data_IF_804267841263
#
_entry.id   IF_804267841263
#
_cell.length_a   1.000
_cell.length_b   1.000
_cell.length_c   1.000
_cell.angle_alpha   90.00
_cell.angle_beta   90.00
_cell.angle_gamma   90.00
#
_symmetry.space_group_name_H-M   'P 1'
#
loop_
_entity.id
_entity.type
_entity.pdbx_description
1 polymer ?
#
# COMPACT_ATOMS: atom_id res chain seq x y z
N UNK A 1 -28.07 8.13 13.29
CA UNK A 1 -27.26 7.53 13.56
C UNK A 1 -25.79 7.07 12.22
N UNK A 2 -25.03 7.35 12.19
CA UNK A 2 -24.24 6.86 10.96
C UNK A 2 -23.35 5.81 11.55
N UNK A 3 -23.12 4.73 10.50
CA UNK A 3 -22.52 3.58 10.39
C UNK A 3 -21.40 3.28 9.58
N UNK A 4 -19.90 3.35 9.83
CA UNK A 4 -18.74 3.49 9.10
C UNK A 4 -18.84 2.11 8.65
N UNK A 5 -18.71 1.35 7.86
CA UNK A 5 -18.49 0.03 6.80
C UNK A 5 -17.16 0.20 5.55
N UNK A 6 -16.05 -0.70 6.61
CA UNK A 6 -15.42 -1.26 6.15
C UNK A 6 -15.04 -2.14 4.63
N UNK A 7 -14.84 -2.44 3.77
CA UNK A 7 -14.53 -3.29 2.90
C UNK A 7 -13.67 -2.72 1.72
N UNK A 8 -13.92 -3.91 0.55
CA UNK A 8 -12.92 -4.11 -0.60
C UNK A 8 -13.98 -3.56 -1.51
N UNK A 9 -13.22 -3.33 -2.78
CA UNK A 9 -14.04 -2.72 -4.14
C UNK A 9 -15.53 -3.21 -4.65
N UNK A 10 -15.29 -4.87 -3.90
CA UNK A 10 -16.86 -5.46 -4.67
C UNK A 10 -17.86 -5.23 -3.21
N UNK A 11 -17.43 -5.32 -1.84
CA UNK A 11 -18.28 -4.75 -0.96
C UNK A 11 -19.02 -3.58 -1.43
N UNK A 12 -18.06 -2.69 -1.20
CA UNK A 12 -19.03 -1.09 -1.66
C UNK A 12 -19.71 -1.40 -3.18
N UNK A 13 -19.24 -2.24 -4.44
CA UNK A 13 -20.29 -2.41 -5.69
C UNK A 13 -21.90 -3.15 -4.83
N UNK A 14 -21.88 -3.90 -4.23
CA UNK A 14 -22.60 -4.72 -3.30
C UNK A 14 -23.51 -4.02 -3.00
N UNK A 15 -22.69 -3.02 -1.84
CA UNK A 15 -23.36 -1.52 -1.00
C UNK A 15 -23.97 -1.00 -1.86
N UNK A 16 -23.86 -0.16 -2.79
CA UNK A 16 -24.30 0.82 -4.16
C UNK A 16 -25.60 -0.24 -4.70
N UNK A 17 -25.13 -1.06 -5.04
CA UNK A 17 -26.45 -1.83 -5.59
C UNK A 17 -27.48 -2.24 -4.21
N UNK A 18 -27.79 -2.39 -3.55
CA UNK A 18 -28.70 -2.26 -2.51
C UNK A 18 -29.18 -1.03 -2.30
N UNK A 19 -28.47 0.13 -2.39
CA UNK A 19 -28.86 1.25 -1.89
C UNK A 19 -30.07 1.44 -2.97
N UNK A 20 -29.65 1.20 -4.35
CA UNK A 20 -29.91 1.52 -5.54
C UNK A 20 -31.50 0.65 -5.32
N UNK A 21 -31.15 -0.58 -4.90
CA UNK A 21 -32.54 -1.45 -5.29
C UNK A 21 -33.43 -0.66 -4.73
N UNK A 22 -32.96 -0.32 -3.13
CA UNK A 22 -33.85 0.15 -1.70
C UNK A 22 -34.44 1.21 -2.01
N UNK A 23 -33.99 2.02 -2.79
CA UNK A 23 -34.06 3.73 -3.29
C UNK A 23 -35.93 3.97 -2.57
N UNK A 24 -36.29 3.18 -3.56
CA UNK A 24 -38.10 3.31 -3.09
C UNK A 24 -38.57 2.92 -1.71
N UNK A 25 -37.91 2.73 -0.66
CA UNK A 25 -38.25 2.24 1.05
C UNK A 25 -38.69 3.37 1.90
N UNK A 26 -39.53 3.70 2.15
CA UNK A 26 -39.95 4.68 2.75
C UNK A 26 -38.78 5.40 4.14
N UNK A 27 -38.37 4.31 4.56
CA UNK A 27 -37.61 4.49 5.81
C UNK A 27 -35.57 5.18 4.92
N UNK A 28 -35.03 5.79 5.56
CA UNK A 28 -33.72 6.02 5.57
C UNK A 28 -32.76 4.54 5.93
N UNK A 29 -33.03 4.15 7.24
CA UNK A 29 -32.16 2.95 7.60
C UNK A 29 -32.76 1.92 6.32
N UNK A 30 -33.73 1.50 5.76
CA UNK A 30 -34.29 0.85 4.91
C UNK A 30 -33.32 1.01 3.51
N UNK A 31 -32.99 2.15 3.26
CA UNK A 31 -32.73 2.80 1.93
C UNK A 31 -31.41 2.11 2.66
N UNK A 32 -30.03 2.03 3.08
CA UNK A 32 -29.13 2.11 3.47
C UNK A 32 -28.49 3.35 3.76
N UNK A 33 -29.50 4.56 4.15
CA UNK A 33 -28.57 5.60 3.76
C UNK A 33 -27.58 6.27 4.97
N UNK A 34 -27.82 5.39 6.02
CA UNK A 34 -26.89 5.95 7.07
C UNK A 34 -25.35 5.01 6.92
N UNK A 35 -25.45 4.43 5.98
CA UNK A 35 -23.70 4.05 5.83
C UNK A 35 -23.31 4.68 5.28
N UNK A 36 -21.79 5.03 5.66
CA UNK A 36 -20.84 5.23 5.06
C UNK A 36 -19.77 4.71 4.84
N UNK A 37 -19.72 4.04 3.57
CA UNK A 37 -18.35 2.99 3.10
C UNK A 37 -16.83 3.69 3.15
N UNK A 38 -16.29 3.06 3.67
CA UNK A 38 -14.65 3.72 3.77
C UNK A 38 -13.97 2.68 3.05
N UNK A 39 -12.94 2.85 2.20
CA UNK A 39 -12.23 1.87 1.44
C UNK A 39 -11.14 1.25 2.37
N UNK A 40 -11.13 -0.25 2.47
CA UNK A 40 -10.42 -1.03 2.88
C UNK A 40 -9.18 -0.48 2.59
N UNK A 41 -8.31 0.41 3.23
CA UNK A 41 -6.52 0.04 3.06
C UNK A 41 -5.79 -1.12 3.15
N UNK A 42 -6.15 -2.23 3.68
CA UNK A 42 -5.29 -3.16 2.73
C UNK A 42 -5.50 -3.48 1.85
N UNK A 43 -7.11 -4.12 1.40
CA UNK A 43 -7.23 -4.24 -0.38
C UNK A 43 -6.78 -2.91 -1.23
N UNK A 44 -6.68 -1.64 -0.48
CA UNK A 44 -6.13 -0.13 -1.53
C UNK A 44 -4.77 -0.46 -1.83
N UNK A 45 -4.05 -1.25 -0.41
CA UNK A 45 -2.17 -1.64 -0.78
C UNK A 45 -2.44 -2.77 -1.61
N UNK A 46 -3.01 -3.62 -1.91
CA UNK A 46 -3.09 -5.10 -2.60
C UNK A 46 -2.87 -4.09 -3.94
N UNK A 47 -4.06 -3.16 -3.98
CA UNK A 47 -4.34 -2.73 -5.21
C UNK A 47 -3.01 -2.53 -6.18
N UNK A 48 -2.78 -1.02 -5.20
CA UNK A 48 -1.55 -0.74 -5.32
C UNK A 48 -0.03 -1.37 -5.69
N UNK A 49 0.45 -2.84 -4.74
CA UNK A 49 0.98 -3.86 -5.59
C UNK A 49 0.82 -4.32 -7.25
N UNK A 50 -0.30 -4.51 -7.26
CA UNK A 50 -1.22 -4.70 -8.34
C UNK A 50 -0.96 -3.85 -9.26
N UNK A 51 -0.63 -2.71 -9.50
CA UNK A 51 -1.04 -1.94 -10.23
C UNK A 51 0.83 -1.54 -11.05
N UNK A 52 1.61 -1.86 -9.60
CA UNK A 52 2.82 -1.98 -9.97
C UNK A 52 3.38 -2.46 -10.76
N UNK A 53 2.87 -4.41 -10.62
CA UNK A 53 2.91 -5.72 -11.20
C UNK A 53 2.43 -5.36 -12.89
N UNK A 54 1.31 -4.71 -12.76
CA UNK A 54 0.76 -4.35 -14.11
C UNK A 54 1.65 -3.50 -14.98
N UNK A 55 2.27 -2.67 -14.68
CA UNK A 55 3.68 -1.67 -14.89
C UNK A 55 4.61 -2.37 -15.70
N UNK A 56 5.25 -3.16 -14.47
CA UNK A 56 6.57 -3.07 -14.24
C UNK A 56 6.86 -4.86 -14.59
N UNK A 57 6.21 -5.83 -14.23
CA UNK A 57 6.43 -7.15 -14.24
C UNK A 57 5.82 -7.97 -15.36
N UNK A 58 4.42 -7.77 -15.94
CA UNK A 58 3.54 -8.41 -16.36
C UNK A 58 3.54 -8.02 -17.75
N UNK A 59 4.23 -7.12 -18.49
CA UNK A 59 4.35 -6.87 -19.53
C UNK A 59 5.33 -8.09 -20.78
N UNK A 60 4.81 -8.19 -21.46
CA UNK A 60 6.07 -9.28 -22.21
C UNK A 60 7.12 -8.62 -23.07
N UNK A 61 8.29 -8.92 -22.67
CA UNK A 61 9.18 -8.53 -22.89
C UNK A 61 9.62 -7.59 -22.49
N UNK A 62 9.89 -7.64 -21.13
CA UNK A 62 10.46 -6.99 -20.00
C UNK A 62 12.32 -7.33 -19.90
N UNK A 63 12.72 -6.66 -21.26
CA UNK A 63 14.51 -7.36 -21.30
C UNK A 63 15.11 -6.66 -19.71
N UNK A 64 16.53 -7.43 -20.08
CA UNK A 64 16.97 -7.08 -19.11
C UNK A 64 17.52 -5.81 -19.08
N UNK A 65 18.20 -4.93 -18.42
CA UNK A 65 17.82 -5.10 -16.73
C UNK A 65 16.08 -4.32 -16.53
N UNK A 66 15.59 -5.32 -15.83
CA UNK A 66 14.07 -4.81 -15.61
C UNK A 66 13.44 -5.16 -14.19
N UNK A 67 12.39 -4.95 -13.52
CA UNK A 67 11.84 -5.23 -12.10
C UNK A 67 11.36 -7.09 -12.25
N UNK A 68 11.08 -7.79 -13.67
CA UNK A 68 10.63 -8.78 -13.90
C UNK A 68 12.09 -9.28 -13.81
N UNK A 69 13.64 -8.71 -14.11
CA UNK A 69 14.36 -9.86 -14.15
C UNK A 69 14.88 -9.68 -12.63
N UNK A 70 14.57 -8.89 -12.00
CA UNK A 70 14.66 -8.75 -10.32
C UNK A 70 14.03 -9.74 -9.50
N UNK A 71 13.06 -10.22 -9.89
CA UNK A 71 11.87 -11.22 -9.27
C UNK A 71 13.04 -12.62 -9.82
N UNK A 72 13.13 -12.93 -10.92
CA UNK A 72 14.32 -14.16 -11.30
C UNK A 72 15.50 -14.29 -10.05
N UNK A 73 16.01 -13.16 -9.78
CA UNK A 73 16.99 -13.08 -8.63
C UNK A 73 16.24 -13.20 -7.31
N UNK A 74 15.22 -12.87 -6.84
CA UNK A 74 15.23 -12.62 -5.39
C UNK A 74 13.74 -13.47 -5.19
N UNK A 75 13.25 -14.33 -6.24
CA UNK A 75 12.45 -15.64 -6.16
C UNK A 75 11.93 -16.78 -7.65
N UNK A 76 13.77 -16.86 -7.63
CA UNK A 76 13.81 -18.26 -8.89
C UNK A 76 12.71 -19.06 -8.89
N UNK A 77 12.32 -19.64 -8.03
CA UNK A 77 11.16 -20.62 -7.62
C UNK A 77 9.96 -20.50 -8.01
N UNK A 78 9.38 -19.02 -8.20
CA UNK A 78 7.95 -18.69 -8.09
C UNK A 78 7.62 -17.63 -9.42
N UNK A 79 9.02 -16.93 -10.25
CA UNK A 79 8.80 -16.36 -11.24
C UNK A 79 7.87 -16.63 -11.82
N UNK A 80 7.61 -18.13 -12.62
CA UNK A 80 6.61 -18.49 -13.10
C UNK A 80 4.85 -17.83 -12.78
N UNK A 81 4.74 -17.66 -11.33
CA UNK A 81 3.71 -17.30 -10.46
C UNK A 81 3.67 -16.04 -10.19
N UNK A 82 4.94 -15.48 -10.14
CA UNK A 82 4.79 -13.59 -10.21
C UNK A 82 4.33 -13.19 -11.67
N UNK A 83 4.89 -13.82 -12.56
CA UNK A 83 4.10 -13.11 -14.08
C UNK A 83 2.93 -13.26 -14.84
N UNK A 84 2.62 -14.43 -13.76
CA UNK A 84 0.93 -14.17 -14.64
C UNK A 84 0.06 -14.35 -13.11
N UNK A 85 -0.20 -14.96 -11.70
CA UNK A 85 -0.22 -15.22 -10.58
C UNK A 85 -0.27 -14.83 -9.89
N UNK A 86 0.33 -13.68 -9.18
CA UNK A 86 1.28 -13.22 -8.04
C UNK A 86 0.68 -13.18 -7.27
N UNK A 87 0.85 -14.17 -5.70
CA UNK A 87 -0.02 -13.37 -4.54
C UNK A 87 0.25 -11.88 -4.44
N UNK A 88 -0.08 -11.57 -3.05
CA UNK A 88 0.28 -10.03 -2.25
C UNK A 88 1.60 -10.16 -1.80
N UNK A 89 1.99 -11.36 -1.01
CA UNK A 89 3.29 -11.54 -0.44
C UNK A 89 4.60 -11.25 -1.68
N UNK A 90 4.37 -12.10 -2.69
CA UNK A 90 5.23 -12.82 -3.64
C UNK A 90 5.07 -10.92 -3.92
N UNK A 91 4.48 -10.02 -4.58
CA UNK A 91 4.67 -8.58 -5.61
C UNK A 91 4.90 -7.77 -3.91
N UNK A 92 4.44 -7.91 -2.36
CA UNK A 92 5.33 -6.83 -1.64
C UNK A 92 6.38 -7.11 -1.44
N UNK A 93 7.51 -8.24 -1.52
CA UNK A 93 8.71 -8.61 -1.21
C UNK A 93 9.08 -8.26 -2.47
N UNK A 94 8.69 -8.50 -3.67
CA UNK A 94 9.15 -8.23 -4.89
C UNK A 94 9.68 -6.59 -4.95
N UNK A 95 8.47 -5.92 -4.64
CA UNK A 95 8.63 -3.96 -4.67
C UNK A 95 9.25 -3.81 -3.62
N UNK A 96 9.76 -4.71 -2.49
CA UNK A 96 10.51 -3.72 -1.42
C UNK A 96 11.67 -4.11 -1.85
N UNK A 97 12.55 -5.15 -1.84
CA UNK A 97 13.44 -5.58 -2.43
C UNK A 97 14.62 -5.04 -3.74
N UNK A 98 13.75 -5.13 -4.51
CA UNK A 98 14.03 -4.44 -5.90
C UNK A 98 14.27 -2.85 -5.39
N UNK A 99 13.31 -2.64 -4.85
CA UNK A 99 13.43 -0.46 -4.59
C UNK A 99 14.76 -0.32 -3.85
N UNK A 100 14.79 -1.20 -2.32
CA UNK A 100 15.89 -0.87 -1.60
C UNK A 100 17.09 -1.24 -2.57
N UNK A 101 17.57 -2.27 -3.20
CA UNK A 101 18.46 -2.51 -4.25
C UNK A 101 19.10 -1.53 -4.69
N UNK A 102 17.90 -0.82 -5.55
CA UNK A 102 17.68 0.09 -6.69
C UNK A 102 18.45 1.32 -6.01
N UNK A 103 17.69 1.64 -4.78
CA UNK A 103 18.21 2.99 -3.30
C UNK A 103 19.42 2.36 -3.45
N UNK A 104 20.04 1.59 -2.97
CA UNK A 104 21.51 1.56 -2.73
C UNK A 104 22.25 1.21 -3.79
N UNK A 105 22.30 0.81 -5.12
CA UNK A 105 23.04 1.42 -6.12
C UNK A 105 23.16 2.95 -6.10
N UNK A 106 21.68 3.83 -6.06
CA UNK A 106 22.00 4.96 -6.40
C UNK A 106 23.03 5.83 -5.08
N UNK A 107 22.75 5.14 -4.17
CA UNK A 107 23.62 5.31 -2.89
C UNK A 107 25.07 5.41 -3.71
N UNK A 108 25.40 4.16 -4.04
CA UNK A 108 26.95 4.11 -4.64
C UNK A 108 27.43 4.86 -5.50
N UNK A 109 26.65 5.22 -6.21
CA UNK A 109 26.81 6.14 -7.47
C UNK A 109 27.26 7.63 -6.51
N UNK A 110 26.21 8.29 -5.88
CA UNK A 110 26.17 9.57 -5.10
C UNK A 110 27.49 9.79 -4.39
N UNK A 111 27.90 7.97 -3.54
CA UNK A 111 29.06 8.76 -2.38
C UNK A 111 30.46 8.60 -3.33
N UNK A 112 30.10 7.48 -4.39
CA UNK A 112 31.47 7.42 -5.57
C UNK A 112 32.22 9.01 -6.08
N UNK A 113 30.95 10.02 -6.27
CA UNK A 113 30.98 11.26 -6.53
C UNK A 113 31.53 12.05 -5.47
N UNK A 114 30.62 12.21 -4.38
CA UNK A 114 30.75 12.90 -3.34
C UNK A 114 31.47 13.02 -1.92
N UNK A 115 31.96 11.54 -2.16
CA UNK A 115 32.94 11.28 -1.30
C UNK A 115 33.52 9.53 -1.58
N UNK A 116 35.04 10.14 -2.40
CA UNK A 116 35.58 9.24 -3.12
C UNK A 116 36.65 8.53 -2.29
N UNK A 117 36.84 8.80 -1.34
CA UNK A 117 37.98 8.04 -0.23
C UNK A 117 36.23 7.12 0.34
N UNK A 118 35.38 7.15 -0.14
CA UNK A 118 34.55 5.44 0.35
C UNK A 118 34.32 5.24 -0.85
N UNK A 119 35.06 4.05 -1.35
CA UNK A 119 35.32 3.03 -2.44
C UNK A 119 33.56 2.39 -2.26
N UNK A 120 32.75 2.31 -1.86
CA UNK A 120 31.90 1.59 -1.30
C UNK A 120 30.98 1.97 -0.43
N UNK A 121 29.64 1.14 -0.21
CA UNK A 121 28.57 1.58 0.95
C UNK A 121 29.36 1.25 2.08
N UNK A 122 30.02 -0.26 2.48
CA UNK A 122 30.06 -0.54 3.86
C UNK A 122 31.72 0.36 3.84
N UNK A 123 32.58 1.15 3.17
CA UNK A 123 33.66 2.10 3.73
C UNK A 123 32.95 3.07 4.31
N UNK A 124 31.28 3.56 3.66
CA UNK A 124 30.95 4.69 4.00
C UNK A 124 29.93 4.71 5.05
N UNK A 125 29.29 3.63 5.15
CA UNK A 125 29.01 3.00 6.39
C UNK A 125 29.82 3.14 8.15
N UNK A 126 31.50 2.34 7.51
CA UNK A 126 32.08 2.63 8.42
C UNK A 126 32.74 3.90 8.65
N UNK A 127 32.31 4.78 8.03
CA UNK A 127 33.10 6.34 8.31
C UNK A 127 32.21 7.46 9.24
N UNK A 128 30.98 6.64 9.70
CA UNK A 128 29.91 7.21 10.79
C UNK A 128 29.41 8.46 9.92
N UNK A 129 28.88 8.32 9.04
CA UNK A 129 28.47 9.78 8.56
C UNK A 129 27.23 10.60 9.34
N UNK A 130 27.51 11.29 9.53
CA UNK A 130 26.54 12.60 10.37
C UNK A 130 25.04 12.67 9.55
N UNK A 131 24.06 12.94 10.51
CA UNK A 131 22.84 12.63 9.70
C UNK A 131 22.34 14.07 8.81
N UNK A 132 22.72 15.10 8.98
CA UNK A 132 22.40 15.77 8.38
C UNK A 132 23.18 15.78 6.46
N UNK A 133 24.47 14.99 6.42
CA UNK A 133 24.97 14.70 5.22
C UNK A 133 24.15 13.71 4.66
N UNK A 134 23.59 12.31 5.59
CA UNK A 134 22.69 11.18 4.57
C UNK A 134 21.48 11.84 4.08
N UNK A 135 20.87 13.31 4.88
CA UNK A 135 19.77 13.97 4.85
C UNK A 135 20.20 14.31 2.75
N UNK A 136 21.23 15.21 2.99
CA UNK A 136 21.52 16.10 1.95
C UNK A 136 21.95 15.05 0.82
N UNK A 137 22.55 13.98 0.84
CA UNK A 137 22.92 12.86 -0.03
C UNK A 137 21.59 12.48 -0.46
N UNK A 138 20.75 12.03 0.85
CA UNK A 138 19.46 11.65 0.34
C UNK A 138 18.29 12.43 -0.72
N UNK A 139 18.51 13.52 -0.62
CA UNK A 139 17.76 14.56 -1.20
C UNK A 139 18.51 15.06 -3.23
N UNK A 140 20.02 14.71 -3.03
CA UNK A 140 20.53 14.40 -4.20
C UNK A 140 20.09 13.74 -5.28
N UNK A 141 19.96 12.12 -4.14
CA UNK A 141 19.43 10.71 -4.96
C UNK A 141 18.37 10.99 -5.62
N UNK A 142 16.98 11.61 -4.57
CA UNK A 142 15.61 11.97 -4.96
C UNK A 142 15.52 12.61 -6.52
N UNK A 143 16.44 13.87 -6.47
CA UNK A 143 16.39 14.85 -7.31
C UNK A 143 16.93 13.75 -8.65
N UNK A 144 17.82 13.11 -8.50
CA UNK A 144 18.51 12.82 -9.82
C UNK A 144 18.36 11.03 -10.53
N UNK A 145 17.90 10.36 -9.37
CA UNK A 145 17.29 9.20 -9.76
C UNK A 145 15.67 9.08 -9.84
N UNK A 146 14.70 9.91 -8.81
CA UNK A 146 13.26 9.79 -8.95
C UNK A 146 12.91 10.47 -10.31
N UNK A 147 11.79 9.86 -10.69
CA UNK A 147 11.08 10.81 -11.62
C UNK A 147 10.66 11.91 -11.53
N UNK A 148 10.79 13.18 -11.15
CA UNK A 148 9.90 14.24 -10.76
C UNK A 148 8.73 15.32 -11.80
N UNK A 149 8.32 16.03 -11.62
CA UNK A 149 7.10 16.53 -12.33
C UNK A 149 7.48 17.02 -13.44
N UNK A 150 8.98 17.43 -13.90
CA UNK A 150 9.20 17.94 -14.69
C UNK A 150 9.62 16.48 -15.48
N UNK A 151 9.39 15.44 -15.26
CA UNK A 151 10.07 14.09 -16.01
C UNK A 151 9.46 13.58 -17.43
N UNK A 152 8.65 14.23 -17.60
CA UNK A 152 7.74 14.01 -18.71
C UNK A 152 8.32 15.46 -19.70
N UNK A 153 8.49 16.32 -19.30
CA UNK A 153 8.61 17.44 -20.12
C UNK A 153 10.71 17.32 -20.65
N UNK A 154 11.16 16.86 -19.61
CA UNK A 154 12.69 16.67 -20.03
C UNK A 154 12.44 15.73 -20.95
N UNK A 155 12.34 14.08 -20.61
CA UNK A 155 12.42 13.38 -21.78
C UNK A 155 11.66 13.96 -23.19
N UNK A 156 10.17 13.95 -22.69
CA UNK A 156 10.22 14.79 -24.54
C UNK A 156 10.84 15.36 -25.08
N UNK A 157 11.16 16.22 -24.41
CA UNK A 157 12.15 17.16 -25.35
C UNK A 157 13.26 16.88 -26.05
N UNK A 158 13.74 15.79 -25.52
CA UNK A 158 15.13 15.08 -26.10
C UNK A 158 14.52 14.11 -27.56
N UNK A 159 15.60 14.38 -27.89
CA UNK A 159 15.94 13.54 -29.46
C UNK A 159 15.33 11.68 -29.10
N UNK A 160 14.87 11.26 -29.74
CA UNK A 160 14.65 9.84 -29.96
C UNK A 160 15.97 8.98 -29.52
N UNK A 161 17.31 10.13 -30.30
CA UNK A 161 18.73 9.25 -30.35
C UNK A 161 19.20 9.19 -29.06
N UNK A 162 19.21 10.52 -27.96
CA UNK A 162 19.41 10.61 -26.82
C UNK A 162 19.07 9.92 -25.90
N UNK A 163 17.48 9.54 -25.89
CA UNK A 163 17.03 8.95 -25.04
C UNK A 163 18.16 7.73 -24.14
N UNK A 164 17.43 7.75 -23.04
CA UNK A 164 17.85 6.50 -22.16
C UNK A 164 16.80 5.68 -21.45
N UNK A 165 16.02 4.40 -22.05
CA UNK A 165 14.96 4.11 -21.86
C UNK A 165 14.95 3.31 -20.46
N UNK A 166 16.22 2.59 -20.28
CA UNK A 166 16.42 2.07 -19.49
C UNK A 166 17.07 2.99 -18.19
N UNK A 167 17.66 3.83 -17.97
CA UNK A 167 17.61 4.77 -16.59
C UNK A 167 15.99 5.32 -16.73
N UNK A 168 15.31 5.86 -17.62
CA UNK A 168 14.01 6.44 -17.50
C UNK A 168 13.35 5.18 -16.72
N UNK A 169 12.80 3.89 -17.38
CA UNK A 169 12.33 2.90 -16.56
C UNK A 169 12.76 2.79 -15.32
N UNK A 170 13.72 3.05 -14.44
CA UNK A 170 14.09 2.60 -13.26
C UNK A 170 13.56 3.98 -12.29
N UNK A 171 13.56 5.04 -13.14
CA UNK A 171 13.25 6.36 -12.43
C UNK A 171 11.69 6.31 -12.37
N UNK A 172 11.35 6.15 -13.06
CA UNK A 172 9.84 6.03 -12.81
C UNK A 172 9.38 4.51 -12.00
N UNK A 173 10.21 3.68 -11.53
CA UNK A 173 10.29 2.45 -10.56
C UNK A 173 10.13 3.32 -9.50
N UNK A 174 11.38 3.74 -9.23
CA UNK A 174 11.68 4.82 -8.11
C UNK A 174 10.52 5.51 -7.80
N UNK A 175 10.12 6.23 -8.38
CA UNK A 175 8.73 7.41 -8.41
C UNK A 175 7.87 5.93 -7.44
N UNK A 176 6.70 5.11 -8.58
CA UNK A 176 6.11 4.80 -8.18
C UNK A 176 6.61 3.73 -6.79
N UNK A 177 7.78 3.13 -6.70
CA UNK A 177 8.15 2.02 -5.60
C UNK A 177 7.85 2.61 -4.11
N UNK A 178 8.82 4.35 -4.08
CA UNK A 178 9.01 4.95 -3.12
C UNK A 178 7.45 5.54 -2.89
N UNK A 179 6.78 5.70 -3.82
CA UNK A 179 5.24 5.72 -3.20
C UNK A 179 4.25 4.66 -2.55
N UNK A 180 5.03 3.48 -2.92
CA UNK A 180 4.45 2.46 -2.07
C UNK A 180 5.16 1.76 -1.23
N UNK A 181 6.24 2.06 -0.61
CA UNK A 181 7.29 2.10 0.81
C UNK A 181 6.40 3.19 1.36
N UNK A 182 5.82 4.09 1.42
CA UNK A 182 5.54 5.50 1.68
C UNK A 182 4.02 5.24 2.42
N UNK A 183 3.20 4.91 1.75
CA UNK A 183 1.98 4.30 1.84
C UNK A 183 2.25 2.72 3.03
N UNK A 184 2.93 1.91 2.95
CA UNK A 184 3.07 1.36 3.48
C UNK A 184 3.43 1.35 5.22
N UNK A 185 4.76 2.62 5.33
CA UNK A 185 5.38 2.78 6.32
C UNK A 185 4.03 3.53 7.04
N UNK A 186 3.30 5.12 6.17
CA UNK A 186 2.16 5.35 6.47
C UNK A 186 1.26 4.80 7.52
N UNK A 187 0.97 3.97 7.14
CA UNK A 187 -0.12 2.66 7.42
C UNK A 187 0.24 2.25 8.54
N UNK A 188 1.60 1.59 8.68
CA UNK A 188 1.90 1.34 10.00
C UNK A 188 2.60 1.96 10.83
N UNK A 189 2.68 3.30 10.80
CA UNK A 189 2.67 4.31 11.53
C UNK A 189 1.45 4.81 12.11
N UNK A 190 0.48 4.32 11.61
CA UNK A 190 -0.94 4.95 12.06
C UNK A 190 -0.97 6.79 11.40
N UNK A 191 -0.07 7.14 10.16
CA UNK A 191 0.01 8.33 10.24
C UNK A 191 -1.25 8.54 8.57
N UNK A 192 -2.56 8.79 9.25
CA UNK A 192 -3.71 8.76 8.40
C UNK A 192 -3.12 10.15 7.30
N UNK A 193 -3.05 10.89 7.81
CA UNK A 193 -2.49 12.45 6.49
C UNK A 193 -1.39 11.97 5.54
N UNK A 194 -0.48 11.38 5.85
CA UNK A 194 -0.01 10.60 4.95
C UNK A 194 -0.39 9.49 3.91
N UNK A 195 -1.45 9.01 4.56
CA UNK A 195 -1.80 7.70 3.72
C UNK A 195 -2.76 8.72 2.72
N UNK A 196 -3.53 9.83 3.37
CA UNK A 196 -4.34 10.14 2.14
C UNK A 196 -3.79 10.91 1.29
N UNK A 197 -2.51 11.55 1.53
CA UNK A 197 -1.22 12.40 0.58
C UNK A 197 -0.79 10.90 -0.77
N UNK A 198 -0.81 10.45 -0.03
CA UNK A 198 -0.32 9.21 -0.89
C UNK A 198 -1.33 8.61 -1.92
N UNK A 199 -2.69 8.23 -1.41
CA UNK A 199 -3.81 7.59 -2.24
C UNK A 199 -3.95 8.68 -3.17
N UNK A 200 -3.64 10.14 -3.40
CA UNK A 200 -3.72 11.04 -4.54
C UNK A 200 -3.15 10.89 -5.46
N UNK A 201 -1.70 10.27 -5.33
CA UNK A 201 -1.15 9.67 -6.36
C UNK A 201 -1.83 8.37 -6.94
N UNK A 202 -1.73 7.36 -6.34
CA UNK A 202 -2.42 5.84 -6.28
C UNK A 202 -3.54 6.20 -7.51
N UNK A 203 -4.86 6.95 -7.66
CA UNK A 203 -5.96 7.85 -8.26
C UNK A 203 -5.27 7.52 -9.20
N UNK A 204 -4.39 8.55 -9.42
CA UNK A 204 -3.71 8.34 -10.98
C UNK A 204 -3.14 7.35 -11.87
N UNK A 205 -1.87 6.46 -10.90
CA UNK A 205 -1.77 5.53 -11.21
C UNK A 205 -2.78 4.25 -11.58
N UNK A 206 -3.29 4.23 -10.73
CA UNK A 206 -4.62 3.50 -10.85
C UNK A 206 -5.41 3.78 -12.36
N UNK A 207 -5.91 4.95 -12.32
CA UNK A 207 -6.29 4.85 -13.96
C UNK A 207 -5.40 4.66 -15.02
N UNK A 208 -4.22 5.27 -14.95
CA UNK A 208 -2.97 4.99 -16.43
C UNK A 208 -2.66 3.58 -16.70
N UNK A 209 -3.03 2.51 -15.37
CA UNK A 209 -2.85 1.43 -15.45
C UNK A 209 -3.72 0.30 -15.27
N UNK A 210 -4.95 1.04 -15.72
CA UNK A 210 -6.16 0.20 -16.06
C UNK A 210 -7.10 -0.22 -15.41
N UNK A 211 -6.75 0.14 -13.66
CA UNK A 211 -7.79 0.03 -12.61
C UNK A 211 -8.38 1.07 -12.55
N UNK A 212 -9.66 1.34 -13.28
CA UNK A 212 -10.75 2.59 -13.42
C UNK A 212 -11.50 2.38 -12.15
N UNK A 213 -12.12 1.47 -11.86
CA UNK A 213 -12.84 1.04 -10.50
C UNK A 213 -12.14 1.69 -9.74
N UNK A 214 -10.95 1.72 -9.09
CA UNK A 214 -10.84 1.78 -7.72
C UNK A 214 -10.00 3.30 -8.22
N UNK A 215 -9.32 3.98 -9.62
CA UNK A 215 -9.69 5.20 -9.74
C UNK A 215 -10.54 6.29 -9.34
N UNK A 216 -12.11 5.39 -9.78
CA UNK A 216 -13.08 6.49 -9.79
C UNK A 216 -13.49 6.19 -8.25
N UNK A 217 -13.67 4.84 -7.59
CA UNK A 217 -14.18 4.87 -6.14
C UNK A 217 -13.39 5.61 -5.44
N UNK A 218 -11.64 5.68 -5.20
CA UNK A 218 -10.89 6.39 -4.57
C UNK A 218 -11.10 8.08 -4.54
N UNK A 219 -11.23 7.83 -5.86
CA UNK A 219 -11.53 9.85 -6.10
C UNK A 219 -12.92 10.63 -5.38
N UNK A 220 -13.60 9.69 -5.53
CA UNK A 220 -15.01 10.24 -4.59
C UNK A 220 -15.11 9.98 -3.41
N UNK A 221 -14.53 8.83 -2.82
CA UNK A 221 -14.44 9.01 -1.25
C UNK A 221 -13.57 9.89 -0.88
N UNK A 222 -11.96 10.58 -1.84
CA UNK A 222 -11.20 11.08 -1.57
C UNK A 222 -11.96 12.75 -1.18
N UNK A 223 -12.55 13.12 -2.37
CA UNK A 223 -13.38 14.60 -2.52
C UNK A 223 -14.48 14.18 -1.12
N UNK A 224 -15.33 13.55 -1.78
CA UNK A 224 -16.12 13.33 -0.30
C UNK A 224 -15.51 13.74 0.88
N UNK A 225 -14.66 12.58 1.56
CA UNK A 225 -13.77 12.92 2.48
C UNK A 225 -13.37 14.38 3.14
N UNK A 226 -13.19 15.13 1.78
CA UNK A 226 -12.18 16.79 1.97
C UNK A 226 -13.52 17.65 1.77
N UNK A 227 -14.25 17.12 1.28
CA UNK A 227 -15.22 18.47 0.36
C UNK A 227 -16.86 18.47 1.00
N UNK A 228 -16.95 17.13 0.88
CA UNK A 228 -18.46 17.29 1.39
C UNK A 228 -19.11 16.86 3.34
N UNK A 229 -18.18 15.44 3.36
CA UNK A 229 -18.55 15.53 4.46
C UNK A 229 -18.51 16.15 5.55
N UNK A 230 -19.03 16.26 6.60
CA UNK A 230 -19.22 17.30 7.96
C UNK A 230 -18.27 16.67 8.54
N UNK A 231 -17.36 18.41 9.17
CA UNK A 231 -15.73 18.44 9.81
C UNK A 231 -16.08 16.99 10.86
N UNK A 232 -16.78 16.62 11.89
CA UNK A 232 -17.03 15.70 12.97
C UNK A 232 -16.67 14.45 11.83
N UNK A 233 -17.60 13.75 11.13
CA UNK A 233 -17.54 12.86 10.18
C UNK A 233 -16.14 12.35 9.81
N UNK A 234 -15.51 13.41 8.74
CA UNK A 234 -14.13 13.47 7.68
C UNK A 234 -13.53 12.85 9.43
N UNK A 235 -13.89 13.77 10.80
CA UNK A 235 -12.39 13.05 11.40
C UNK A 235 -12.77 11.95 12.02
N UNK A 236 -14.10 11.40 12.34
CA UNK A 236 -14.48 9.94 12.69
C UNK A 236 -13.90 8.89 12.07
N UNK A 237 -13.97 8.93 10.09
CA UNK A 237 -13.49 8.42 9.34
C UNK A 237 -11.79 8.23 9.79
N UNK A 238 -11.49 9.57 9.79
CA UNK A 238 -9.69 9.68 9.90
C UNK A 238 -9.38 8.79 11.21
N UNK A 239 -9.85 8.33 12.11
CA UNK A 239 -9.59 8.71 13.32
C UNK A 239 -10.11 6.33 13.43
N UNK A 240 -10.63 6.36 12.31
CA UNK A 240 -10.87 4.60 12.42
C UNK A 240 -10.42 4.00 11.18
N UNK A 241 -9.53 4.88 10.23
CA UNK A 241 -9.13 3.79 8.97
C UNK A 241 -8.33 2.91 9.00
N UNK A 242 -7.24 3.28 9.98
CA UNK A 242 -6.32 2.13 11.10
C UNK A 242 -6.63 2.41 12.79
N UNK A 243 -6.08 1.20 12.95
CA UNK A 243 -6.32 0.28 14.46
C UNK A 243 -5.20 -0.13 14.69
N UNK A 244 -4.53 0.06 15.93
CA UNK A 244 -3.38 -0.95 16.78
C UNK A 244 -4.03 -1.81 17.82
N UNK A 245 -3.84 -3.13 16.88
CA UNK A 245 -4.53 -4.03 18.14
C UNK A 245 -3.14 -4.87 18.99
N UNK A 246 -2.05 -4.57 18.39
CA UNK A 246 -0.56 -4.99 19.37
C UNK A 246 -0.37 -3.91 20.50
N UNK A 247 -0.90 -2.46 19.92
CA UNK A 247 -0.15 -1.47 20.98
C UNK A 247 0.94 -0.55 20.85
N UNK A 248 2.12 -1.91 20.06
CA UNK A 248 2.92 -1.21 19.98
C UNK A 248 3.19 -0.43 18.71
N UNK A 249 4.67 0.32 18.40
CA UNK A 249 4.90 0.93 17.65
C UNK A 249 5.22 0.14 16.21
N UNK A 250 4.51 1.31 14.73
CA UNK A 250 4.52 0.29 13.57
C UNK A 250 3.01 -0.71 13.77
N UNK A 251 2.76 -1.05 15.04
CA UNK A 251 1.50 -1.84 15.08
C UNK A 251 0.51 -1.76 14.40
N UNK A 252 0.32 -0.73 13.64
CA UNK A 252 -1.21 0.11 13.06
C UNK A 252 -1.68 -1.06 11.64
N UNK A 253 -2.68 -1.25 11.95
CA UNK A 253 -3.71 -2.32 10.46
C UNK A 253 -4.52 -1.63 10.20
N UNK A 254 -4.91 -2.07 8.68
CA UNK A 254 -6.38 -1.33 8.16
C UNK A 254 -7.24 -2.38 9.25
N UNK A 255 -8.71 -1.78 9.03
CA UNK A 255 -9.55 -2.28 9.61
C UNK A 255 -9.95 -3.41 8.75
N UNK A 256 -9.84 -3.27 7.45
CA UNK A 256 -10.29 -4.66 6.76
C UNK A 256 -9.19 -5.23 6.93
N UNK A 257 -7.64 -5.45 7.34
CA UNK A 257 -7.16 -6.69 7.53
C UNK A 257 -7.65 -6.90 8.56
N UNK A 258 -7.90 -6.26 9.69
CA UNK A 258 -8.61 -7.45 10.88
C UNK A 258 -9.97 -8.32 10.70
N UNK A 259 -10.98 -7.42 9.43
CA UNK A 259 -11.79 -8.07 9.06
C UNK A 259 -11.41 -9.78 8.46
N UNK A 260 -10.59 -9.81 7.32
CA UNK A 260 -9.97 -10.69 6.94
C UNK A 260 -9.52 -11.77 7.68
N UNK A 261 -8.50 -11.24 8.61
CA UNK A 261 -7.88 -12.33 9.75
C UNK A 261 -9.37 -12.93 10.34
N UNK A 262 -10.49 -12.19 10.85
CA UNK A 262 -11.63 -12.41 11.37
C UNK A 262 -12.77 -14.05 10.08
N UNK A 263 -12.78 -13.61 9.19
CA UNK A 263 -12.91 -14.27 7.97
C UNK A 263 -11.78 -15.63 8.19
N UNK A 264 -10.93 -15.28 8.16
CA UNK A 264 -9.86 -16.78 8.01
C UNK A 264 -10.09 -17.80 9.01
N UNK A 265 -10.07 -16.83 10.44
CA UNK A 265 -10.43 -18.20 11.36
C UNK A 265 -11.77 -18.26 11.50
N UNK A 266 -13.17 -17.74 11.02
CA UNK A 266 -14.16 -18.23 10.73
C UNK A 266 -14.50 -19.16 10.03
N UNK A 267 -13.91 -18.93 8.79
CA UNK A 267 -14.02 -19.63 7.84
C UNK A 267 -13.34 -21.01 7.49
N UNK A 268 -11.79 -20.64 7.66
CA UNK A 268 -10.86 -21.54 7.38
C UNK A 268 -10.34 -21.94 8.32
N UNK A 269 -10.59 -21.76 9.03
CA UNK A 269 -9.70 -21.99 11.10
C UNK A 269 -10.66 -23.20 11.27
N UNK A 270 -11.81 -22.34 12.05
CA UNK A 270 -13.40 -23.07 12.55
C UNK A 270 -14.39 -23.58 11.86
N UNK A 271 -14.61 -23.19 10.55
CA UNK A 271 -15.75 -23.62 9.44
C UNK A 271 -15.73 -24.89 9.51
N UNK A 272 -14.96 -25.77 10.07
CA UNK A 272 -15.18 -27.00 9.79
C UNK A 272 -14.79 -27.85 8.55
N UNK A 273 -15.04 -29.29 8.39
CA UNK A 273 -13.99 -29.83 7.19
C UNK A 273 -15.39 -30.68 6.82
N UNK A 274 -15.12 -30.83 4.74
CA UNK A 274 -16.01 -31.70 4.07
C UNK A 274 -17.44 -31.08 4.69
N UNK A 275 -18.07 -31.91 5.05
CA UNK A 275 -19.84 -32.65 5.26
C UNK A 275 -20.32 -31.26 6.20
N UNK A 276 -19.47 -31.32 7.30
CA UNK A 276 -19.37 -29.82 8.45
C UNK A 276 -19.30 -28.91 8.05
N UNK A 277 -18.41 -28.50 6.55
CA UNK A 277 -18.55 -27.42 6.21
C UNK A 277 -19.89 -26.25 6.07
N UNK A 278 -20.85 -26.14 6.95
CA UNK A 278 -22.64 -25.31 7.07
C UNK A 278 -22.58 -24.33 7.53
N UNK A 279 -23.08 -23.31 6.39
CA UNK A 279 -23.39 -22.16 7.10
C UNK A 279 -24.12 -22.23 9.10
N UNK A 280 -24.87 -23.31 9.02
CA UNK A 280 -25.22 -23.42 10.39
C UNK A 280 -24.23 -23.13 11.06
N UNK A 281 -22.92 -24.12 11.14
CA UNK A 281 -22.35 -24.56 11.98
C UNK A 281 -21.25 -23.01 12.24
N UNK A 282 -20.68 -22.54 11.01
CA UNK A 282 -20.00 -21.43 10.84
C UNK A 282 -20.77 -20.33 11.88
N UNK A 283 -22.05 -19.78 11.80
CA UNK A 283 -22.35 -18.91 12.43
C UNK A 283 -22.73 -19.28 14.07
N UNK A 284 -22.87 -20.49 14.21
CA UNK A 284 -22.47 -20.74 15.87
C UNK A 284 -21.17 -20.73 16.36
N UNK A 285 -20.32 -20.90 15.54
CA UNK A 285 -19.06 -21.06 16.19
C UNK A 285 -18.15 -19.33 15.86
N UNK A 286 -18.90 -18.70 14.74
CA UNK A 286 -18.23 -17.45 14.81
C UNK A 286 -18.33 -16.38 15.84
N UNK A 287 -19.30 -16.51 16.91
CA UNK A 287 -18.71 -15.75 18.33
C UNK A 287 -18.12 -16.26 19.38
N UNK A 288 -17.63 -17.77 19.19
CA UNK A 288 -16.65 -18.29 19.68
C UNK A 288 -15.43 -18.51 19.68
N UNK A 289 -14.94 -17.72 18.34
CA UNK A 289 -13.73 -17.55 18.00
C UNK A 289 -12.27 -16.75 18.81
N UNK A 290 -12.31 -15.85 19.49
CA UNK A 290 -11.53 -15.53 20.80
C UNK A 290 -11.40 -16.63 21.56
N UNK A 291 -12.46 -17.26 22.05
CA UNK A 291 -12.72 -18.38 23.26
C UNK A 291 -11.93 -19.34 22.59
N UNK A 292 -11.73 -19.60 21.11
CA UNK A 292 -11.13 -20.79 21.10
C UNK A 292 -9.82 -20.40 20.74
N UNK A 293 -9.35 -19.39 20.12
CA UNK A 293 -8.16 -18.74 20.30
C UNK A 293 -7.20 -18.97 21.55
N UNK A 294 -7.89 -18.04 22.67
CA UNK A 294 -7.35 -18.33 23.85
C UNK A 294 -7.28 -19.66 24.30
N UNK A 295 -8.28 -20.79 23.96
CA UNK A 295 -8.01 -22.12 24.55
C UNK A 295 -6.85 -22.42 23.96
N UNK A 296 -6.35 -22.15 22.84
CA UNK A 296 -5.06 -22.86 21.81
C UNK A 296 -4.09 -22.41 22.83
N UNK A 297 -3.75 -20.91 22.87
CA UNK A 297 -2.48 -20.29 23.73
C UNK A 297 -2.37 -20.89 24.91
N UNK A 298 -3.64 -21.06 26.06
CA UNK A 298 -3.63 -21.90 27.07
C UNK A 298 -2.92 -23.32 27.44
N UNK A 299 -3.29 -23.88 26.22
CA UNK A 299 -2.92 -25.46 25.80
C UNK A 299 -1.54 -25.22 25.88
N UNK A 300 -1.14 -24.45 24.49
CA UNK A 300 0.47 -24.66 24.51
C UNK A 300 1.28 -23.71 25.38
N UNK A 301 0.80 -23.05 26.19
CA UNK A 301 1.37 -22.64 27.27
C UNK A 301 1.82 -24.07 28.46
N UNK A 302 0.58 -24.29 28.67
CA UNK A 302 0.47 -25.28 29.73
C UNK A 302 1.09 -26.58 29.64
N UNK A 303 1.16 -27.33 27.79
CA UNK A 303 2.20 -28.34 27.63
C UNK A 303 3.56 -28.12 27.15
N UNK A 304 3.69 -26.39 27.23
CA UNK A 304 5.28 -26.77 27.23
C UNK A 304 5.56 -26.75 25.96
N UNK A 305 4.84 -27.10 25.26
CA UNK A 305 4.85 -27.21 23.52
C UNK A 305 6.07 -26.01 23.47
N UNK A 306 7.22 -26.36 22.15
CA UNK A 306 7.94 -25.67 22.66
C UNK A 306 7.72 -24.48 21.58
N UNK A 307 7.90 -23.44 22.19
CA UNK A 307 7.66 -22.17 20.98
C UNK A 307 7.99 -22.02 20.13
N UNK A 308 7.13 -22.65 18.94
CA UNK A 308 7.44 -22.57 17.51
C UNK A 308 7.04 -21.14 17.42
N UNK A 309 7.82 -20.14 16.63
CA UNK A 309 7.84 -18.27 17.11
C UNK A 309 7.06 -18.57 16.28
N UNK A 310 5.61 -18.26 16.89
CA UNK A 310 4.23 -17.86 16.06
C UNK A 310 4.48 -16.40 15.01
N UNK A 311 5.88 -16.26 15.46
CA UNK A 311 6.73 -14.81 14.23
C UNK A 311 7.81 -15.84 13.20
N UNK A 312 7.45 -16.15 12.19
CA UNK A 312 8.69 -16.44 11.44
C UNK A 312 9.35 -14.91 10.81
N UNK A 313 10.72 -15.89 11.35
CA UNK A 313 11.61 -14.61 11.59
C UNK A 313 11.56 -14.20 10.05
N UNK A 314 12.23 -12.51 9.93
CA UNK A 314 12.20 -12.32 8.40
C UNK A 314 13.19 -13.33 7.55
N UNK A 315 13.12 -13.70 6.50
CA UNK A 315 14.84 -14.24 5.89
C UNK A 315 15.49 -13.15 5.61
N UNK A 316 16.50 -14.12 6.17
CA UNK A 316 17.84 -13.25 5.72
C UNK A 316 18.31 -12.82 4.30
N UNK A 317 17.99 -11.46 4.03
CA UNK A 317 17.85 -10.64 2.22
C UNK A 317 19.73 -10.54 1.85
N UNK A 318 20.34 -10.70 2.91
CA UNK A 318 21.89 -10.04 2.75
C UNK A 318 22.32 -10.00 1.34
N UNK A 319 22.59 -11.81 1.21
CA UNK A 319 23.13 -12.39 0.52
C UNK A 319 22.35 -12.21 -1.16
N UNK A 320 21.35 -12.41 -1.10
CA UNK A 320 20.16 -12.14 -2.25
C UNK A 320 20.22 -10.37 -2.67
N UNK A 321 20.12 -9.49 -1.60
CA UNK A 321 20.43 -8.66 -2.38
C UNK A 321 21.64 -7.67 -2.25
N UNK A 322 23.20 -8.33 -2.03
CA UNK A 322 24.33 -8.84 -2.43
C UNK A 322 24.18 -8.63 -4.04
N UNK A 323 23.81 -9.66 -4.43
CA UNK A 323 23.46 -10.31 -5.69
C UNK A 323 22.93 -9.36 -6.89
N UNK A 324 21.65 -8.93 -6.26
CA UNK A 324 20.55 -8.12 -7.23
C UNK A 324 21.66 -7.06 -7.42
N UNK A 325 21.97 -6.12 -6.23
CA UNK A 325 22.99 -4.77 -5.82
C UNK A 325 24.31 -4.70 -7.19
N UNK A 326 24.75 -6.06 -7.44
CA UNK A 326 26.01 -6.30 -8.66
C UNK A 326 25.44 -6.84 -10.01
N UNK A 327 24.17 -7.57 -10.12
CA UNK A 327 23.27 -7.18 -11.34
C UNK A 327 23.37 -5.61 -11.78
N UNK A 328 22.83 -5.15 -10.62
CA UNK A 328 22.29 -3.65 -10.86
C UNK A 328 23.27 -2.93 -11.43
N UNK A 329 24.20 -3.15 -11.02
CA UNK A 329 25.61 -2.41 -11.24
C UNK A 329 25.95 -2.18 -12.63
N UNK A 330 26.34 -4.20 -12.58
CA UNK A 330 26.98 -4.52 -13.70
C UNK A 330 26.16 -4.34 -15.00
N UNK A 331 24.96 -3.76 -14.73
CA UNK A 331 24.24 -3.43 -16.56
C UNK A 331 23.79 -1.58 -16.20
N UNK A 332 24.37 -1.46 -14.91
CA UNK A 332 24.80 0.38 -15.10
C UNK A 332 23.07 1.16 -15.39
N UNK A 333 22.50 0.03 -14.97
CA UNK A 333 20.93 1.04 -14.85
C UNK A 333 21.01 2.08 -14.45
N UNK A 334 21.39 3.20 -13.70
CA UNK A 334 21.40 4.11 -12.83
C UNK A 334 22.16 5.59 -13.57
N UNK A 335 23.40 4.79 -13.87
CA UNK A 335 24.33 5.43 -15.22
C UNK A 335 23.58 6.26 -15.77
N UNK A 336 24.12 7.75 -16.79
CA UNK A 336 23.36 8.02 -17.57
C UNK A 336 24.10 7.85 -19.12
N UNK A 337 23.63 6.74 -19.82
CA UNK A 337 24.38 6.49 -21.20
C UNK A 337 23.39 6.93 -22.51
N UNK A 338 23.28 7.63 -23.41
CA UNK A 338 22.86 8.30 -24.75
C UNK A 338 22.40 6.94 -25.23
N UNK A 339 21.40 7.03 -25.72
CA UNK A 339 20.54 6.04 -27.53
C UNK A 339 20.08 4.80 -26.56
N UNK A 340 20.51 4.40 -24.88
CA UNK A 340 20.75 3.39 -24.87
C UNK A 340 19.00 2.96 -24.48
N UNK A 341 18.56 1.64 -25.20
CA UNK A 341 17.11 0.68 -24.92
C UNK A 341 16.12 1.07 -26.12
N UNK A 342 17.22 0.95 -27.14
CA UNK A 342 15.91 1.19 -28.60
C UNK A 342 16.44 0.05 -29.12
N UNK A 343 17.02 -0.62 -28.90
CA UNK A 343 16.77 -2.44 -29.43
C UNK A 343 15.38 -2.65 -29.49
N UNK A 344 15.03 -3.32 -30.01
CA UNK A 344 13.26 -4.25 -30.30
C UNK A 344 12.83 -4.67 -28.63
N UNK A 345 14.38 -5.55 -28.15
CA UNK A 345 14.12 -6.19 -26.35
C UNK A 345 13.91 -5.40 -25.94
N UNK A 346 14.27 -3.75 -25.66
CA UNK A 346 13.98 -2.84 -24.64
C UNK A 346 12.66 -2.68 -24.60
N UNK A 347 12.01 -2.44 -23.68
CA UNK A 347 10.41 -2.26 -23.11
C UNK A 347 10.54 -0.95 -22.83
N UNK A 348 9.79 0.18 -23.48
CA UNK A 348 9.80 1.81 -22.50
C UNK A 348 8.41 1.16 -21.87
N UNK A 349 8.61 2.19 -20.71
CA UNK A 349 7.66 1.92 -19.88
C UNK A 349 6.98 3.51 -19.55
N UNK A 350 5.58 3.13 -20.04
CA UNK A 350 4.48 4.52 -20.05
C UNK A 350 4.48 5.40 -18.64
N UNK A 351 4.55 6.74 -18.59
CA UNK A 351 4.72 7.26 -17.35
C UNK A 351 2.88 6.92 -17.00
N UNK A 352 2.35 6.03 -16.30
CA UNK A 352 1.26 5.49 -16.23
C UNK A 352 0.13 6.53 -15.36
N UNK A 353 1.32 7.12 -14.18
CA UNK A 353 1.12 8.69 -13.49
C UNK A 353 0.09 9.48 -14.51
N UNK A 354 0.95 10.04 -15.35
CA UNK A 354 0.70 11.33 -16.03
C UNK A 354 -0.10 10.97 -17.40
N UNK A 355 -0.33 9.73 -17.84
CA UNK A 355 -0.97 8.62 -18.98
C UNK A 355 -2.86 9.26 -17.64
N UNK A 356 -2.80 8.43 -16.40
CA UNK A 356 -3.84 8.58 -15.82
C UNK A 356 -4.64 9.91 -15.15
N UNK A 357 -3.55 11.11 -15.00
CA UNK A 357 -3.85 12.37 -15.09
C UNK A 357 -4.55 13.33 -16.01
N UNK A 358 -3.95 12.68 -17.35
CA UNK A 358 -4.51 13.31 -18.43
C UNK A 358 -5.62 12.83 -18.60
N UNK A 359 -5.83 11.39 -18.60
CA UNK A 359 -7.36 10.86 -18.89
C UNK A 359 -8.79 11.36 -17.73
N UNK A 360 -8.41 11.39 -16.21
CA UNK A 360 -9.19 11.83 -15.95
C UNK A 360 -9.39 13.57 -15.74
N UNK A 361 -8.52 14.12 -16.17
CA UNK A 361 -8.57 15.55 -16.67
C UNK A 361 -9.69 16.06 -16.98
N UNK A 362 -9.74 14.72 -18.93
CA UNK A 362 -10.88 14.73 -19.60
C UNK A 362 -12.16 14.24 -19.40
N UNK A 363 -12.18 13.52 -17.89
CA UNK A 363 -13.40 12.73 -17.60
C UNK A 363 -13.86 13.52 -16.63
N UNK A 364 -13.88 15.12 -16.64
CA UNK A 364 -13.91 15.72 -15.52
C UNK A 364 -15.85 15.92 -15.02
N UNK A 365 -16.59 15.13 -15.66
CA UNK A 365 -17.85 15.45 -15.54
C UNK A 365 -18.44 14.40 -14.83
N UNK A 366 -17.74 13.28 -14.60
CA UNK A 366 -17.67 11.64 -14.50
C UNK A 366 -17.41 11.69 -12.84
N UNK A 367 -16.46 12.70 -12.30
CA UNK A 367 -16.19 12.34 -11.06
C UNK A 367 -17.10 13.38 -10.45
N UNK A 368 -18.17 14.27 -10.78
CA UNK A 368 -19.40 15.10 -9.84
C UNK A 368 -20.21 14.96 -10.10
N UNK A 369 -21.15 13.79 -10.04
CA UNK A 369 -22.22 13.72 -9.62
C UNK A 369 -22.47 13.70 -8.37
N UNK A 370 -22.39 14.66 -7.60
CA UNK A 370 -22.29 15.02 -6.14
C UNK A 370 -23.06 15.40 -5.24
N UNK A 371 -24.11 16.13 -6.48
CA UNK A 371 -24.93 17.25 -5.79
C UNK A 371 -26.61 16.03 -4.88
N UNK A 372 -26.43 14.99 -4.57
CA UNK A 372 -26.94 14.11 -4.13
C UNK A 372 -27.07 13.61 -3.05
N UNK A 373 -25.55 13.73 -2.43
CA UNK A 373 -25.70 13.42 -1.38
C UNK A 373 -25.19 14.51 0.07
N UNK A 374 -25.58 15.48 -0.23
CA UNK A 374 -25.08 16.96 0.39
C UNK A 374 -26.63 17.50 0.99
N UNK A 375 -27.27 16.79 0.54
CA UNK A 375 -29.06 17.38 1.15
C UNK A 375 -29.34 16.29 2.04
N UNK A 376 -28.43 15.23 2.59
CA UNK A 376 -29.31 14.56 3.31
C UNK A 376 -28.38 13.79 4.75
N UNK A 377 -27.69 14.77 5.12
CA UNK A 377 -26.95 15.03 5.99
C UNK A 377 -26.58 16.30 6.45
N UNK A 378 -27.55 16.95 7.19
CA UNK A 378 -28.27 18.03 8.48
C UNK A 378 -27.72 17.25 9.36
N UNK A 379 -26.62 17.49 10.33
CA UNK A 379 -26.72 17.23 11.85
C UNK A 379 -27.08 18.41 12.48
N UNK A 380 -28.14 18.48 12.87
CA UNK A 380 -28.37 20.00 13.72
C UNK A 380 -27.27 19.87 15.15
N UNK A 381 -26.64 21.11 14.64
CA UNK A 381 -25.66 21.28 15.87
C UNK A 381 -26.06 21.45 17.26
N UNK A 382 -26.38 20.06 18.36
CA UNK A 382 -26.65 20.28 19.48
C UNK A 382 -25.76 21.52 20.23
N UNK A 383 -26.34 22.62 20.56
CA UNK A 383 -25.48 23.82 21.62
C UNK A 383 -24.29 22.80 22.75
N UNK A 384 -23.09 22.76 22.55
CA UNK A 384 -22.33 22.53 23.39
C UNK A 384 -22.80 23.33 25.16
N UNK A 385 -23.35 22.54 25.96
CA UNK A 385 -22.87 23.17 27.72
C UNK A 385 -21.60 22.52 27.94
N UNK A 386 -20.55 23.58 27.90
CA UNK A 386 -19.48 22.97 29.09
C UNK A 386 -19.24 22.98 30.09
N UNK A 387 -19.44 21.29 30.67
CA UNK A 387 -18.91 21.26 32.22
C UNK A 387 -17.84 20.33 32.03
N UNK A 388 -16.87 21.26 32.51
CA UNK A 388 -15.19 20.77 32.57
C UNK A 388 -15.14 19.32 33.83
N UNK A 389 -15.26 18.23 33.22
CA UNK A 389 -14.33 17.08 34.07
C UNK A 389 -13.06 16.99 34.29
N UNK A 390 -12.27 17.15 35.71
CA UNK A 390 -10.83 17.06 35.67
C UNK A 390 -10.52 15.56 35.63
N UNK A 391 -9.45 15.76 34.27
CA UNK A 391 -8.24 14.43 34.31
C UNK A 391 -7.80 13.91 35.44
N UNK A 392 -8.57 12.61 36.37
CA UNK A 392 -7.53 11.81 37.49
C UNK A 392 -6.62 11.00 36.37
N UNK A 393 -5.70 10.67 37.26
CA UNK A 393 -4.61 10.01 37.04
C UNK A 393 -5.05 8.66 37.30
N UNK A 394 -5.12 7.67 36.02
CA UNK A 394 -4.97 5.97 36.59
C UNK A 394 -3.96 5.51 36.04
N UNK A 395 -3.24 4.94 36.41
CA UNK A 395 -1.71 4.58 36.27
C UNK A 395 -1.38 3.18 35.27
N UNK A 396 0.05 3.00 35.10
CA UNK A 396 -0.52 1.86 34.14
C UNK A 396 -0.20 0.41 34.64
N UNK A 397 -1.16 -0.32 34.56
CA UNK A 397 -0.97 -1.65 35.16
C UNK A 397 -1.66 -2.77 33.82
N UNK A 398 -0.77 -3.39 33.57
CA UNK A 398 -0.87 -4.81 32.81
C UNK A 398 -1.76 -5.28 31.38
N UNK A 399 -1.40 -5.42 30.41
CA UNK A 399 -1.39 -6.24 29.34
C UNK A 399 -0.06 -6.43 28.43
N UNK A 400 0.58 -6.92 29.19
CA UNK A 400 1.67 -7.80 28.13
C UNK A 400 1.18 -9.13 27.70
N UNK A 401 1.68 -9.40 26.51
CA UNK A 401 1.58 -10.58 26.10
C UNK A 401 -0.26 -10.89 25.04
N UNK A 402 -0.25 -9.95 24.04
CA UNK A 402 -0.40 -10.94 22.73
C UNK A 402 0.41 -10.67 21.51
N UNK A 403 1.17 -11.74 21.44
CA UNK A 403 1.89 -11.90 20.20
C UNK A 403 1.19 -12.02 18.75
N UNK A 404 0.51 -10.83 18.79
CA UNK A 404 -0.36 -11.06 17.16
C UNK A 404 0.42 -9.56 16.29
N UNK A 405 1.69 -10.04 15.95
CA UNK A 405 2.03 -9.43 14.43
C UNK A 405 2.68 -10.15 13.22
N UNK A 406 1.86 -10.35 12.32
CA UNK A 406 2.61 -11.00 11.16
C UNK A 406 2.35 -10.27 10.06
#
# INVERSE_FOLDING_TARGET
>A
MVLLFHGDLATLEQLQSIMFSRGIEDEEWNRFQSIVFIPGLFHTKMAAADALWRIYIKPESPGSPSVAHDAGILRPKEIGKIKTTPTFRQLHDTITYSSVARVLDCWRIVIQREKPECQDLAKFAESEPGWEFIVELSIVIAKEFVAGHDFARKTQGMPADERDYVRENAMLWLRHALLYTELSHAMNHGDIGRVEEALKSFVFLFDGCGKHKYSVQLSRFLISLNKVYPPCLARAIRMNWLLNPSGKPDGFRAVDWQVELNNFYTKVVHGGAASNHTIGLIRKRSILIDLYRSCHVVIERNFSLPFNSTRHAPPDMTKTLVNLCQDLQSSSIHNSMSGRGKEKETYKIEDAELKGMNSLLGKRKVLFPLRHQAGLLEIEEAETGEENIPLEEVGPQGIEDLGIEG
#
